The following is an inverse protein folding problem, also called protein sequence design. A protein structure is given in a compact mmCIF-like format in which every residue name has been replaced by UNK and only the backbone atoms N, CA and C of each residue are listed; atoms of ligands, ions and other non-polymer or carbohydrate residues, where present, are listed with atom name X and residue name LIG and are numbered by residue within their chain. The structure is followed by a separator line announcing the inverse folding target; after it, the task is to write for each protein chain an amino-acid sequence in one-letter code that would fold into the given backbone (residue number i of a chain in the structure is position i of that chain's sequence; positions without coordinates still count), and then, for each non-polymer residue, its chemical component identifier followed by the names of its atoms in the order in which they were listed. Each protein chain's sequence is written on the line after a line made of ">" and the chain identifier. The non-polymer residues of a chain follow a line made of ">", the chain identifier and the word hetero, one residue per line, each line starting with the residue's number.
data_IF_340541773181
#
_entry.id   IF_340541773181
#
_cell.length_a   1.000
_cell.length_b   1.000
_cell.length_c   1.000
_cell.angle_alpha   90.00
_cell.angle_beta   90.00
_cell.angle_gamma   90.00
#
_symmetry.space_group_name_H-M   'P 1'
#
loop_
_entity.id
_entity.type
_entity.pdbx_description
1 polymer ?
#
# COMPACT_ATOMS: atom_id res chain seq x y z
N UNK A 1 -43.52 -20.25 -5.86
CA UNK A 1 -43.90 -18.76 -6.31
C UNK A 1 -43.92 -18.09 -7.62
N UNK A 2 -44.54 -17.07 -8.06
CA UNK A 2 -43.70 -16.59 -9.39
C UNK A 2 -42.55 -16.13 -9.09
N UNK A 3 -42.31 -15.37 -7.71
CA UNK A 3 -41.05 -14.98 -7.47
C UNK A 3 -39.55 -15.92 -7.58
N UNK A 4 -39.65 -17.59 -6.81
CA UNK A 4 -38.55 -18.19 -6.86
C UNK A 4 -38.43 -18.36 -8.49
N UNK A 5 -39.79 -18.26 -9.70
CA UNK A 5 -38.99 -18.27 -11.11
C UNK A 5 -38.88 -16.93 -11.64
N UNK A 6 -38.57 -15.89 -10.88
CA UNK A 6 -38.29 -14.86 -11.28
C UNK A 6 -36.61 -14.58 -10.83
N UNK A 7 -36.43 -15.04 -9.66
CA UNK A 7 -35.17 -15.43 -9.14
C UNK A 7 -34.64 -16.01 -10.23
N UNK A 8 -34.81 -17.28 -10.60
CA UNK A 8 -34.49 -18.04 -11.69
C UNK A 8 -34.23 -17.25 -13.19
N UNK A 9 -35.24 -16.46 -13.61
CA UNK A 9 -34.74 -15.73 -14.86
C UNK A 9 -33.67 -14.76 -14.43
N UNK A 10 -33.94 -14.07 -13.36
CA UNK A 10 -32.68 -13.04 -13.23
C UNK A 10 -31.19 -13.57 -13.06
N UNK A 11 -31.06 -15.31 -13.45
CA UNK A 11 -30.14 -15.63 -13.03
C UNK A 11 -29.61 -16.92 -14.46
N UNK A 12 -30.70 -16.86 -15.26
CA UNK A 12 -30.75 -17.22 -16.70
C UNK A 12 -29.98 -16.44 -17.79
N UNK A 13 -30.49 -14.80 -17.59
CA UNK A 13 -30.35 -13.53 -18.47
C UNK A 13 -29.19 -13.70 -19.13
N UNK A 14 -28.07 -14.82 -19.24
CA UNK A 14 -26.52 -14.59 -19.17
C UNK A 14 -26.69 -15.22 -20.82
N UNK A 15 -27.56 -15.93 -21.14
CA UNK A 15 -27.24 -16.56 -22.63
C UNK A 15 -28.23 -16.65 -23.17
N UNK A 16 -28.49 -15.96 -24.59
CA UNK A 16 -29.64 -16.53 -25.75
C UNK A 16 -30.98 -16.35 -25.89
N UNK A 17 -31.20 -14.67 -26.66
CA UNK A 17 -32.48 -14.66 -27.49
C UNK A 17 -32.55 -15.74 -28.79
N UNK A 18 -34.05 -16.01 -28.94
CA UNK A 18 -34.00 -16.73 -30.27
C UNK A 18 -35.52 -16.74 -30.29
N UNK A 19 -36.15 -15.49 -31.58
CA UNK A 19 -37.46 -15.63 -31.96
C UNK A 19 -38.01 -16.64 -32.28
N UNK A 20 -39.59 -17.07 -32.37
CA UNK A 20 -40.31 -16.69 -33.63
C UNK A 20 -41.75 -17.06 -33.19
N UNK A 21 -42.83 -16.03 -33.57
CA UNK A 21 -44.61 -16.51 -33.76
C UNK A 21 -44.51 -17.11 -35.30
N UNK A 22 -45.64 -17.09 -35.89
CA UNK A 22 -46.63 -16.98 -35.86
C UNK A 22 -48.45 -17.64 -36.23
N UNK A 23 -49.20 -17.72 -36.12
CA UNK A 23 -50.30 -18.08 -37.39
C UNK A 23 -51.84 -18.39 -36.54
N UNK A 24 -52.47 -16.88 -36.60
CA UNK A 24 -53.82 -17.17 -36.97
C UNK A 24 -54.55 -18.02 -38.20
N UNK A 25 -55.56 -18.04 -38.54
CA UNK A 25 -56.88 -18.22 -39.15
C UNK A 25 -58.09 -18.60 -38.47
N UNK A 26 -58.93 -17.79 -39.10
CA UNK A 26 -60.91 -18.04 -38.76
C UNK A 26 -61.32 -18.76 -40.31
N UNK A 27 -62.29 -19.18 -40.15
CA UNK A 27 -63.20 -19.24 -41.09
C UNK A 27 -64.57 -19.54 -41.00
N UNK A 28 -65.34 -19.02 -40.55
CA UNK A 28 -67.11 -19.70 -41.46
C UNK A 28 -67.41 -19.28 -42.25
N UNK A 29 -68.26 -18.99 -43.44
CA UNK A 29 -69.51 -19.51 -43.24
C UNK A 29 -70.10 -20.60 -44.59
N UNK A 30 -71.36 -20.89 -44.39
CA UNK A 30 -72.30 -20.70 -45.36
C UNK A 30 -72.53 -22.15 -46.04
N UNK A 31 -73.54 -23.12 -46.65
CA UNK A 31 -74.85 -22.49 -47.44
C UNK A 31 -75.71 -23.50 -47.09
N UNK A 32 -76.87 -22.82 -47.04
CA UNK A 32 -78.27 -23.88 -48.57
C UNK A 32 -78.76 -25.13 -48.42
N UNK A 33 -80.05 -25.18 -48.38
CA UNK A 33 -81.14 -24.90 -48.86
C UNK A 33 -82.36 -25.46 -48.95
N UNK A 34 -83.87 -24.69 -49.20
CA UNK A 34 -84.96 -24.85 -49.79
C UNK A 34 -85.78 -25.95 -48.94
N UNK A 35 -86.98 -25.98 -49.04
CA UNK A 35 -88.24 -26.97 -49.25
C UNK A 35 -89.40 -27.24 -47.84
N UNK A 36 -90.44 -26.03 -48.76
CA UNK A 36 -92.16 -26.52 -48.97
C UNK A 36 -93.02 -25.98 -47.70
N UNK A 37 -93.84 -25.26 -47.68
CA UNK A 37 -94.79 -24.98 -46.89
C UNK A 37 -95.88 -26.20 -46.56
N UNK A 38 -96.23 -26.09 -45.05
CA UNK A 38 -98.05 -26.28 -45.33
C UNK A 38 -97.98 -25.81 -43.81
N UNK A 39 -99.55 -24.95 -43.76
CA UNK A 39 -100.10 -23.88 -42.54
C UNK A 39 -100.45 -25.51 -41.52
N UNK A 40 -100.13 -24.96 -40.27
CA UNK A 40 -101.19 -25.58 -39.35
C UNK A 40 -100.80 -24.40 -37.69
N UNK A 41 -101.92 -23.33 -37.86
CA UNK A 41 -102.36 -22.98 -36.77
C UNK A 41 -102.32 -23.72 -35.53
N UNK A 42 -101.58 -23.60 -34.05
CA UNK A 42 -101.94 -24.30 -32.86
C UNK A 42 -100.78 -24.68 -32.19
N UNK A 43 -99.79 -23.86 -31.85
CA UNK A 43 -99.35 -23.95 -30.14
C UNK A 43 -98.26 -22.58 -29.88
N UNK A 44 -99.00 -21.64 -29.15
CA UNK A 44 -98.35 -20.89 -27.89
C UNK A 44 -97.28 -21.87 -27.11
N UNK A 45 -96.30 -22.11 -27.71
CA UNK A 45 -94.91 -23.16 -26.97
C UNK A 45 -93.89 -22.46 -27.40
N UNK A 46 -93.25 -21.71 -26.23
CA UNK A 46 -91.84 -21.17 -26.14
C UNK A 46 -90.73 -21.22 -27.11
N UNK A 47 -90.64 -19.81 -27.58
CA UNK A 47 -89.59 -19.17 -28.29
C UNK A 47 -88.87 -18.27 -27.77
N UNK A 48 -88.25 -18.35 -26.40
CA UNK A 48 -87.57 -17.48 -25.76
C UNK A 48 -86.49 -18.44 -24.60
N UNK A 49 -85.86 -19.80 -25.28
CA UNK A 49 -85.24 -20.50 -24.62
C UNK A 49 -83.78 -20.32 -24.63
N UNK A 50 -83.31 -20.08 -25.83
CA UNK A 50 -82.17 -19.43 -26.40
C UNK A 50 -81.84 -18.09 -25.69
N UNK A 51 -81.82 -17.09 -25.77
CA UNK A 51 -81.31 -15.96 -24.86
C UNK A 51 -81.52 -16.05 -23.39
N UNK A 52 -82.28 -17.26 -22.80
CA UNK A 52 -82.34 -16.96 -21.15
C UNK A 52 -80.59 -17.88 -20.82
N UNK A 53 -80.76 -19.00 -21.47
CA UNK A 53 -79.44 -19.95 -21.37
C UNK A 53 -78.27 -19.60 -22.07
N UNK A 54 -78.60 -18.59 -22.63
CA UNK A 54 -76.49 -17.10 -23.02
C UNK A 54 -76.59 -16.80 -21.96
N UNK A 55 -77.67 -15.99 -20.95
CA UNK A 55 -76.83 -15.22 -19.88
C UNK A 55 -76.91 -15.92 -18.82
N UNK A 56 -77.29 -17.09 -18.42
CA UNK A 56 -76.73 -18.28 -17.63
C UNK A 56 -75.01 -18.33 -17.66
N UNK A 57 -74.69 -18.66 -19.22
CA UNK A 57 -73.72 -18.95 -19.36
C UNK A 57 -72.49 -18.44 -18.87
N UNK A 58 -73.04 -16.77 -19.58
CA UNK A 58 -71.96 -15.14 -18.91
C UNK A 58 -71.96 -15.34 -17.73
N UNK A 59 -73.28 -15.37 -17.02
CA UNK A 59 -72.79 -15.42 -15.15
C UNK A 59 -72.19 -16.56 -14.91
N UNK A 60 -72.30 -17.95 -15.47
CA UNK A 60 -70.58 -18.76 -14.78
C UNK A 60 -69.49 -18.65 -15.23
N UNK A 61 -69.07 -18.00 -16.07
CA UNK A 61 -68.33 -17.37 -16.98
C UNK A 61 -67.74 -16.11 -16.17
N UNK A 62 -68.55 -15.12 -15.64
CA UNK A 62 -68.04 -14.42 -15.14
C UNK A 62 -68.38 -14.64 -13.53
N UNK A 63 -68.57 -15.43 -12.63
CA UNK A 63 -68.51 -16.13 -11.91
C UNK A 63 -66.31 -16.59 -11.39
N UNK A 64 -66.42 -17.73 -12.78
CA UNK A 64 -64.91 -17.96 -12.99
C UNK A 64 -63.91 -17.34 -13.00
N UNK A 65 -64.08 -15.93 -13.46
CA UNK A 65 -63.17 -15.21 -13.84
C UNK A 65 -63.21 -14.50 -12.18
N UNK A 66 -63.92 -14.22 -11.19
CA UNK A 66 -64.03 -13.70 -10.11
C UNK A 66 -63.32 -14.37 -9.05
N UNK A 67 -63.58 -15.81 -9.22
CA UNK A 67 -62.83 -17.05 -7.99
C UNK A 67 -61.22 -17.01 -8.66
N UNK A 68 -60.98 -16.71 -9.96
CA UNK A 68 -59.25 -16.83 -10.42
C UNK A 68 -58.59 -15.66 -9.79
N UNK A 69 -59.66 -14.12 -10.20
CA UNK A 69 -59.19 -12.72 -9.72
C UNK A 69 -59.13 -13.09 -8.06
N UNK A 70 -59.85 -13.47 -7.58
CA UNK A 70 -59.54 -13.47 -5.67
C UNK A 70 -58.58 -14.42 -5.83
N UNK A 71 -58.41 -15.55 -6.38
CA UNK A 71 -56.92 -16.15 -6.14
C UNK A 71 -55.51 -15.62 -6.55
N UNK A 72 -55.46 -14.73 -7.73
CA UNK A 72 -54.54 -14.22 -8.15
C UNK A 72 -54.35 -12.72 -6.85
N UNK A 73 -55.47 -12.11 -6.11
CA UNK A 73 -55.38 -11.31 -5.78
C UNK A 73 -54.78 -11.74 -4.02
N UNK A 74 -54.65 -13.08 -3.90
CA UNK A 74 -54.25 -13.58 -3.05
C UNK A 74 -53.20 -13.89 -3.10
N UNK A 75 -52.32 -14.41 -3.97
CA UNK A 75 -51.09 -14.45 -3.98
C UNK A 75 -50.07 -13.20 -4.33
N UNK A 76 -50.92 -12.23 -4.47
CA UNK A 76 -50.00 -11.07 -4.74
C UNK A 76 -50.24 -10.40 -3.40
N UNK A 77 -51.06 -10.38 -2.61
CA UNK A 77 -50.98 -10.54 -1.10
C UNK A 77 -49.86 -11.15 -0.37
N UNK A 78 -49.70 -12.67 -0.39
CA UNK A 78 -48.59 -13.32 -0.03
C UNK A 78 -47.31 -12.83 -0.84
N UNK A 79 -46.54 -12.64 -1.88
CA UNK A 79 -46.18 -12.40 -2.41
C UNK A 79 -44.94 -10.80 -2.23
N UNK A 80 -46.41 -10.27 -1.52
CA UNK A 80 -46.30 -8.62 -1.03
C UNK A 80 -45.46 -8.80 0.24
N UNK A 81 -46.31 -9.66 1.64
CA UNK A 81 -45.89 -9.88 2.65
C UNK A 81 -44.56 -10.50 2.65
N UNK A 82 -44.25 -11.43 1.40
CA UNK A 82 -42.84 -11.88 1.71
C UNK A 82 -41.87 -10.75 1.36
N UNK A 83 -41.83 -10.17 0.52
CA UNK A 83 -41.23 -8.69 -0.13
C UNK A 83 -41.12 -8.01 1.21
N UNK A 84 -42.04 -7.74 2.14
CA UNK A 84 -41.98 -7.06 2.86
C UNK A 84 -40.70 -7.47 4.28
N UNK A 85 -41.50 -9.23 4.82
CA UNK A 85 -40.48 -9.68 5.58
C UNK A 85 -38.74 -9.38 4.69
N UNK A 86 -38.51 -9.64 3.78
CA UNK A 86 -37.04 -10.06 2.92
C UNK A 86 -36.58 -8.28 2.61
N UNK A 87 -37.38 -7.38 2.68
CA UNK A 87 -36.98 -5.99 2.93
C UNK A 87 -36.49 -5.50 4.62
N UNK A 88 -37.58 -6.05 5.71
CA UNK A 88 -36.98 -5.67 6.93
C UNK A 88 -35.64 -6.32 7.27
N UNK A 89 -35.25 -7.78 6.96
CA UNK A 89 -34.48 -8.17 6.84
C UNK A 89 -33.30 -7.66 6.64
N UNK A 90 -33.24 -7.00 5.27
CA UNK A 90 -32.27 -6.38 4.75
C UNK A 90 -32.07 -4.93 5.42
N UNK A 91 -33.12 -4.16 5.48
CA UNK A 91 -32.77 -2.66 5.70
C UNK A 91 -32.30 -2.91 7.69
N UNK A 92 -32.89 -3.56 8.43
CA UNK A 92 -32.88 -3.11 9.82
C UNK A 92 -31.85 -4.38 10.22
N UNK A 93 -31.52 -4.98 9.93
CA UNK A 93 -30.80 -6.32 10.67
C UNK A 93 -29.49 -6.40 9.84
N UNK A 94 -29.13 -6.54 8.82
CA UNK A 94 -27.46 -6.22 8.25
C UNK A 94 -27.33 -5.19 7.78
N UNK A 95 -27.83 -4.10 7.97
CA UNK A 95 -27.07 -2.67 7.48
C UNK A 95 -26.78 -1.95 8.59
N UNK A 96 -27.73 -1.96 9.71
CA UNK A 96 -27.36 -1.14 11.01
C UNK A 96 -26.36 -1.86 11.61
N UNK A 97 -26.14 -3.09 11.81
CA UNK A 97 -25.00 -4.10 11.86
C UNK A 97 -23.75 -3.16 11.77
N UNK A 98 -23.59 -3.35 10.46
CA UNK A 98 -22.49 -2.27 9.81
C UNK A 98 -21.91 -1.36 10.14
N UNK A 99 -22.95 -0.67 10.45
CA UNK A 99 -23.29 0.88 10.07
C UNK A 99 -22.90 1.12 11.95
N UNK A 100 -23.61 0.16 12.55
CA UNK A 100 -23.45 0.74 14.17
C UNK A 100 -22.36 0.50 14.78
N UNK A 101 -22.03 -0.91 14.33
CA UNK A 101 -20.69 -1.92 15.15
C UNK A 101 -19.75 -1.93 14.49
N UNK A 102 -19.76 -2.33 13.07
CA UNK A 102 -18.39 -2.54 12.22
C UNK A 102 -18.09 -1.23 12.08
N UNK A 103 -18.51 -0.27 11.41
CA UNK A 103 -17.65 0.97 11.04
C UNK A 103 -16.70 1.31 12.06
N UNK A 104 -17.22 1.97 13.81
CA UNK A 104 -16.34 2.49 14.33
C UNK A 104 -15.42 1.31 14.87
N UNK A 105 -15.99 0.60 14.72
CA UNK A 105 -14.56 -0.60 15.17
C UNK A 105 -13.61 -0.23 13.63
N UNK A 106 -13.50 -0.46 12.68
CA UNK A 106 -13.00 0.05 11.45
C UNK A 106 -12.56 1.16 11.65
N UNK A 107 -13.44 2.10 12.23
CA UNK A 107 -12.69 3.49 11.72
C UNK A 107 -11.41 3.34 13.31
N UNK A 108 -11.64 3.05 14.39
CA UNK A 108 -10.95 3.20 15.41
C UNK A 108 -9.22 2.12 15.24
N UNK A 109 -9.87 1.49 14.71
CA UNK A 109 -8.33 0.11 13.80
C UNK A 109 -7.33 1.27 12.77
N UNK A 110 -8.24 1.45 11.85
CA UNK A 110 -7.36 2.74 11.05
C UNK A 110 -6.78 3.76 11.69
N UNK A 111 -7.52 4.56 12.75
CA UNK A 111 -6.77 5.63 13.23
C UNK A 111 -5.66 5.11 13.87
N UNK A 112 -6.20 3.70 14.47
CA UNK A 112 -4.42 3.15 15.56
C UNK A 112 -3.06 2.64 14.55
N UNK A 113 -3.72 2.31 13.29
CA UNK A 113 -2.60 2.07 12.48
C UNK A 113 -2.18 3.59 11.74
N UNK A 114 -2.97 4.41 11.62
CA UNK A 114 -2.40 5.39 11.16
C UNK A 114 -1.36 6.31 12.32
N UNK A 115 -1.72 6.07 13.61
CA UNK A 115 -0.83 6.68 14.57
C UNK A 115 0.71 5.77 14.73
N UNK A 116 0.33 4.70 14.32
CA UNK A 116 1.27 3.72 14.71
C UNK A 116 2.29 3.81 13.56
N UNK A 117 1.84 4.01 11.85
CA UNK A 117 2.98 4.20 11.01
C UNK A 117 3.19 5.69 11.29
N UNK A 118 2.76 6.88 12.11
CA UNK A 118 3.31 7.77 12.31
C UNK A 118 4.88 7.81 13.19
N UNK A 119 4.16 7.17 14.11
CA UNK A 119 5.45 6.71 14.86
C UNK A 119 5.94 6.23 14.41
N UNK A 120 6.29 5.22 13.62
CA UNK A 120 7.88 4.83 13.32
C UNK A 120 7.97 5.37 11.82
N UNK A 121 7.19 6.52 11.10
CA UNK A 121 7.88 7.86 10.20
C UNK A 121 8.98 8.29 11.14
N UNK A 122 8.75 8.56 12.21
CA UNK A 122 8.63 9.33 13.22
C UNK A 122 10.21 9.15 13.58
N UNK A 123 10.35 7.73 14.08
CA UNK A 123 11.74 6.92 14.37
C UNK A 123 12.32 6.75 13.31
N UNK A 124 12.04 6.56 12.44
CA UNK A 124 13.05 6.13 11.07
C UNK A 124 13.69 7.83 10.96
N UNK A 125 12.89 8.50 10.83
CA UNK A 125 13.67 10.48 10.86
C UNK A 125 14.49 10.52 11.90
N UNK A 126 14.15 10.14 13.01
CA UNK A 126 15.18 10.42 14.05
C UNK A 126 16.41 9.21 14.13
N UNK A 127 16.30 8.33 13.45
CA UNK A 127 17.32 7.25 13.10
C UNK A 127 18.44 7.54 12.13
N UNK A 128 17.53 8.45 11.15
CA UNK A 128 18.43 9.02 9.99
C UNK A 128 19.53 9.88 10.79
N UNK A 129 18.83 11.30 11.31
CA UNK A 129 19.43 12.21 11.64
C UNK A 129 20.57 11.85 12.31
N UNK A 130 20.22 10.86 13.17
CA UNK A 130 21.43 10.45 13.96
C UNK A 130 22.58 9.30 13.26
N UNK A 131 22.30 9.15 12.27
CA UNK A 131 23.24 7.97 11.55
C UNK A 131 23.81 9.31 10.54
N UNK A 132 23.23 10.68 10.16
CA UNK A 132 24.06 11.79 9.59
C UNK A 132 25.30 12.34 10.38
N UNK A 133 25.20 12.33 11.82
CA UNK A 133 25.83 13.02 12.77
C UNK A 133 26.70 11.83 13.05
N UNK A 134 26.68 10.74 13.12
CA UNK A 134 27.49 9.65 13.05
C UNK A 134 28.62 9.42 11.61
N UNK A 135 28.43 9.94 11.04
CA UNK A 135 28.47 9.77 9.47
C UNK A 135 29.65 11.06 9.58
N UNK A 136 29.55 12.25 10.27
CA UNK A 136 30.24 13.73 10.62
C UNK A 136 31.48 13.23 11.48
N UNK A 137 31.09 12.50 12.69
CA UNK A 137 31.63 12.10 13.84
C UNK A 137 32.64 11.20 13.15
N UNK A 138 32.75 10.45 12.34
CA UNK A 138 33.83 9.24 12.15
C UNK A 138 34.42 10.20 10.60
N UNK A 139 34.15 10.92 9.72
CA UNK A 139 34.83 11.95 9.30
C UNK A 139 36.14 12.26 9.78
N UNK A 140 35.49 13.05 10.97
CA UNK A 140 36.11 14.15 12.04
C UNK A 140 37.47 13.15 12.27
N UNK A 141 36.76 11.60 13.16
CA UNK A 141 38.02 10.91 13.77
C UNK A 141 39.04 10.46 12.66
N UNK A 142 38.64 10.17 11.28
CA UNK A 142 39.52 9.37 10.46
C UNK A 142 40.64 10.87 10.25
N UNK A 143 40.26 11.74 9.68
CA UNK A 143 40.96 13.29 9.93
C UNK A 143 42.11 13.36 11.05
N UNK A 144 41.52 13.42 12.18
CA UNK A 144 42.36 12.94 13.46
C UNK A 144 42.91 12.03 13.04
N UNK A 145 42.93 10.82 12.98
CA UNK A 145 43.79 9.76 12.72
C UNK A 145 45.05 9.88 12.06
N UNK A 146 44.32 10.40 10.70
CA UNK A 146 45.86 10.99 9.75
C UNK A 146 46.28 11.96 9.96
N UNK A 147 46.09 12.78 10.99
CA UNK A 147 46.86 13.97 11.24
C UNK A 147 47.93 13.32 12.58
N UNK A 148 47.60 12.72 13.63
CA UNK A 148 48.50 12.07 14.09
C UNK A 148 49.56 11.25 14.00
N UNK A 149 48.99 10.60 12.88
CA UNK A 149 50.18 9.34 12.18
C UNK A 149 51.17 10.17 11.41
N UNK A 150 51.45 11.45 10.67
CA UNK A 150 51.98 12.40 10.42
C UNK A 150 53.10 12.95 11.81
N UNK A 151 51.85 13.46 12.62
CA UNK A 151 52.90 14.48 13.65
C UNK A 151 53.85 13.09 14.47
N UNK A 152 53.37 11.48 14.27
CA UNK A 152 54.08 10.49 14.95
C UNK A 152 54.87 10.12 13.89
N UNK A 153 55.38 10.55 12.77
CA UNK A 153 55.81 9.87 11.69
C UNK A 153 56.92 11.29 12.19
N UNK A 154 56.88 12.80 11.77
CA UNK A 154 57.72 13.67 12.07
C UNK A 154 58.53 13.90 13.17
N UNK A 155 57.79 13.11 14.34
CA UNK A 155 58.42 13.39 15.64
C UNK A 155 59.28 11.99 15.72
N UNK A 156 59.55 10.73 15.02
CA UNK A 156 60.16 9.90 15.05
C UNK A 156 61.47 10.27 14.31
N UNK A 157 61.49 11.00 13.07
CA UNK A 157 62.19 12.04 12.32
C UNK A 157 63.19 12.88 12.97
N UNK A 158 62.59 13.66 13.67
CA UNK A 158 62.95 14.81 14.83
C UNK A 158 64.19 13.68 15.37
N UNK A 159 63.31 12.51 16.35
CA UNK A 159 64.05 11.89 17.27
C UNK A 159 65.70 11.37 16.79
N UNK A 160 65.41 10.80 15.42
CA UNK A 160 66.60 10.42 14.68
C UNK A 160 67.68 11.55 14.34
N UNK A 161 67.34 12.64 14.28
CA UNK A 161 67.87 14.07 13.75
C UNK A 161 68.96 13.87 15.45
N UNK A 162 68.11 14.38 16.42
CA UNK A 162 68.77 13.76 17.24
C UNK A 162 69.54 13.40 17.96
N UNK A 163 69.47 12.16 17.53
CA UNK A 163 70.32 11.08 17.52
C UNK A 163 71.75 11.33 16.73
N UNK A 164 71.39 11.77 15.63
CA UNK A 164 72.62 11.55 15.09
C UNK A 164 73.62 12.96 15.32
N UNK A 165 72.85 14.29 15.79
CA UNK A 165 73.61 15.33 16.68
C UNK A 165 74.14 15.11 17.54
N UNK A 166 73.47 14.17 18.46
CA UNK A 166 73.97 13.72 19.74
C UNK A 166 75.85 13.05 19.89
N UNK A 167 75.51 12.02 18.65
CA UNK A 167 76.40 11.33 18.15
C UNK A 167 77.67 12.44 17.59
N UNK A 168 77.40 12.90 16.54
CA UNK A 168 78.89 14.48 16.78
C UNK A 168 79.04 15.04 17.32
N UNK A 169 78.62 15.56 18.55
CA UNK A 169 78.46 16.14 19.63
C UNK A 169 79.98 15.35 20.50
N UNK A 170 78.99 14.14 20.48
CA UNK A 170 80.20 13.30 21.66
C UNK A 170 81.53 12.99 20.61
N UNK A 171 81.50 13.33 19.37
CA UNK A 171 82.97 12.44 18.42
C UNK A 171 83.61 13.84 18.34
N UNK A 172 82.83 14.95 19.12
CA UNK A 172 83.98 16.31 19.03
C UNK A 172 84.47 16.87 20.36
N UNK A 173 83.69 16.31 21.52
CA UNK A 173 83.85 16.18 22.81
C UNK A 173 85.05 15.81 23.40
N UNK A 174 85.28 14.42 22.59
CA UNK A 174 86.58 13.38 22.41
C UNK A 174 87.98 13.65 21.69
N UNK A 175 87.32 14.82 20.71
CA UNK A 175 88.44 15.16 19.59
C UNK A 175 89.24 16.84 20.38
N UNK A 176 88.56 17.68 21.12
CA UNK A 176 88.82 18.57 21.43
C UNK A 176 90.16 18.52 22.35
N UNK A 177 90.08 17.42 23.47
CA UNK A 177 90.93 17.39 24.31
C UNK A 177 92.58 16.92 24.06
N UNK A 178 92.30 16.14 22.65
CA UNK A 178 93.22 15.54 22.01
C UNK A 178 94.19 16.76 21.23
N UNK A 179 93.14 17.76 20.83
CA UNK A 179 93.89 19.12 19.65
C UNK A 179 94.24 20.06 20.96
N UNK A 180 93.57 20.24 22.43
CA UNK A 180 94.38 21.27 22.94
C UNK A 180 95.27 20.66 23.47
N UNK A 181 95.65 18.90 24.26
CA UNK A 181 96.60 19.05 24.08
C UNK A 181 98.02 19.06 22.64
N UNK A 182 97.67 18.87 21.73
CA UNK A 182 98.90 19.54 20.49
C UNK A 182 98.96 20.89 20.41
N UNK A 183 97.66 21.41 20.89
CA UNK A 183 98.02 22.99 20.61
C UNK A 183 98.94 23.75 21.97
N UNK A 184 99.25 23.04 22.99
CA UNK A 184 99.80 23.12 24.24
C UNK A 184 101.60 22.74 23.64
N UNK A 185 101.54 21.98 23.12
CA UNK A 185 102.54 21.02 22.48
C UNK A 185 103.55 22.00 21.83
N UNK A 186 102.55 22.77 20.77
CA UNK A 186 103.04 23.75 19.57
C UNK A 186 103.69 25.10 20.53
N UNK A 187 102.72 25.84 21.11
CA UNK A 187 103.25 27.15 21.96
C UNK A 187 104.19 26.36 22.90
N UNK A 188 104.52 25.17 23.85
CA UNK A 188 105.89 25.24 24.51
C UNK A 188 107.38 25.01 22.85
N UNK A 189 106.84 24.80 22.04
CA UNK A 189 107.80 24.45 21.01
C UNK A 189 108.21 25.70 20.41
N UNK A 190 107.17 26.43 20.15
CA UNK A 190 107.47 27.81 19.61
C UNK A 190 108.24 28.75 20.76
N UNK A 191 107.58 28.76 21.71
CA UNK A 191 108.15 29.56 23.27
C UNK A 191 109.64 29.36 23.20
N UNK A 192 110.22 27.98 22.56
CA UNK A 192 111.80 27.51 22.49
C UNK A 192 112.49 28.33 21.62
N UNK A 193 111.43 27.83 21.05
CA UNK A 193 112.45 28.70 18.91
C UNK A 193 112.29 30.30 18.83
N UNK A 194 111.77 30.69 19.90
CA UNK A 194 111.98 32.41 20.06
C UNK A 194 112.67 32.71 21.08
N UNK A 195 113.49 32.09 21.54
CA UNK A 195 114.52 31.92 22.90
C UNK A 195 115.57 32.72 21.44
N UNK A 196 115.93 33.70 21.59
CA UNK A 196 116.53 34.97 21.15
C UNK A 196 118.29 34.59 21.61
N UNK A 197 119.01 34.26 20.74
CA UNK A 197 120.62 34.10 21.54
C UNK A 197 120.96 35.92 21.45
N UNK A 198 120.15 36.48 22.51
CA UNK A 198 120.98 38.20 22.53
C UNK A 198 121.15 37.47 24.20
N UNK A 199 122.27 36.64 23.88
CA UNK A 199 123.42 36.56 25.09
C UNK A 199 124.84 36.56 25.07
N UNK A 200 125.22 36.93 23.89
CA UNK A 200 126.25 37.33 23.74
C UNK A 200 126.86 38.35 23.03
N UNK A 201 126.63 39.84 24.12
CA UNK A 201 127.64 40.96 23.83
C UNK A 201 126.87 41.78 24.73
N UNK A 202 127.77 41.81 26.17
CA UNK A 202 128.05 42.57 26.79
C UNK A 202 129.14 41.61 27.94
N UNK A 203 130.64 41.73 27.30
CA UNK A 203 131.53 42.17 28.49
C UNK A 203 133.03 42.66 28.17
N UNK A 204 133.69 43.78 28.11
CA UNK A 204 134.75 44.13 27.70
C UNK A 204 135.63 44.21 29.30
#
# INVERSE_FOLDING_TARGET
>A
GMFHQLLRLFRKESVDQGETAPGQREADPLSSETGRRKSFWGRLGFGRKASSQIVIRKQEECLKELEELKFEIQKCQFERDELYQNLDLYIYDEWDHRLHVELPVLQSEHEMRMMAMQMMTNSISDAMERYKELIQVNSSYRVRHSQLLREQAQLRNNIQILLNEKRKLLVEQTELPASSVEAKRLCEEAGMNICDPSAKQQQV
#
